data_IF_223085569423
#
_entry.id   IF_223085569423
#
_cell.length_a   1.000
_cell.length_b   1.000
_cell.length_c   1.000
_cell.angle_alpha   90.00
_cell.angle_beta   90.00
_cell.angle_gamma   90.00
#
_symmetry.space_group_name_H-M   'P 1'
#
loop_
_entity.id
_entity.type
_entity.pdbx_description
1 polymer ?
#
# COMPACT_ATOMS: atom_id res chain seq x y z
N UNK A 1 -29.31 5.67 -30.47
CA UNK A 1 -29.10 4.72 -31.21
C UNK A 1 -27.33 4.13 -30.65
N UNK A 2 -26.44 3.52 -30.30
CA UNK A 2 -25.14 3.59 -30.22
C UNK A 2 -24.70 2.98 -31.44
N UNK A 3 -24.02 3.41 -32.51
CA UNK A 3 -22.76 2.51 -33.51
C UNK A 3 -21.89 2.41 -32.48
N UNK A 4 -20.38 1.90 -33.14
CA UNK A 4 -19.57 1.28 -32.76
C UNK A 4 -18.55 2.48 -32.78
N UNK A 5 -18.90 2.85 -33.83
CA UNK A 5 -18.31 4.10 -34.15
C UNK A 5 -18.22 4.98 -33.52
N UNK A 6 -20.01 5.32 -32.92
CA UNK A 6 -20.11 6.65 -32.05
C UNK A 6 -19.59 6.35 -30.37
N UNK A 7 -20.13 5.45 -30.06
CA UNK A 7 -19.49 4.73 -29.15
C UNK A 7 -17.42 5.21 -28.71
N UNK A 8 -17.25 4.68 -29.92
CA UNK A 8 -15.68 4.98 -30.03
C UNK A 8 -15.13 6.58 -29.76
N UNK A 9 -16.09 7.14 -30.33
CA UNK A 9 -16.23 8.65 -30.61
C UNK A 9 -16.77 9.19 -28.87
N UNK A 10 -17.64 8.89 -28.24
CA UNK A 10 -17.98 9.14 -26.87
C UNK A 10 -16.38 9.17 -26.00
N UNK A 11 -16.14 7.67 -26.08
CA UNK A 11 -15.10 7.21 -25.19
C UNK A 11 -14.04 8.08 -25.62
N UNK A 12 -13.59 8.67 -26.68
CA UNK A 12 -12.71 9.93 -26.86
C UNK A 12 -12.72 10.96 -26.36
N UNK A 13 -14.39 11.34 -26.92
CA UNK A 13 -14.48 12.71 -25.69
C UNK A 13 -14.11 13.27 -24.74
N UNK A 14 -14.77 11.51 -23.85
CA UNK A 14 -15.15 11.13 -22.53
C UNK A 14 -13.78 12.00 -22.17
N UNK A 15 -12.80 10.94 -22.44
CA UNK A 15 -11.14 10.90 -22.24
C UNK A 15 -10.03 12.22 -22.19
N UNK A 16 -10.36 12.93 -23.06
CA UNK A 16 -10.33 14.34 -23.24
C UNK A 16 -10.81 15.25 -22.64
N UNK A 17 -12.07 15.23 -21.70
CA UNK A 17 -12.87 15.77 -21.30
C UNK A 17 -12.16 15.78 -19.42
N UNK A 18 -11.78 14.28 -19.46
CA UNK A 18 -11.29 14.16 -17.98
C UNK A 18 -10.07 14.61 -17.90
N UNK A 19 -9.23 14.51 -19.55
CA UNK A 19 -7.82 15.42 -19.21
C UNK A 19 -8.07 16.72 -18.80
N UNK A 20 -9.01 17.33 -19.57
CA UNK A 20 -8.93 18.70 -19.20
C UNK A 20 -9.76 19.38 -18.03
N UNK A 21 -10.48 18.36 -16.63
CA UNK A 21 -10.92 18.90 -15.93
C UNK A 21 -9.62 18.02 -15.22
N UNK A 22 -9.15 17.01 -15.22
CA UNK A 22 -7.71 17.16 -14.58
C UNK A 22 -6.48 18.16 -14.13
N UNK A 23 -6.61 18.58 -15.45
CA UNK A 23 -5.23 20.04 -15.97
C UNK A 23 -5.82 20.80 -15.21
N UNK A 24 -7.37 21.05 -15.09
CA UNK A 24 -8.00 22.56 -14.61
C UNK A 24 -7.75 22.57 -12.98
N UNK A 25 -8.11 21.01 -12.33
CA UNK A 25 -8.16 20.68 -11.00
C UNK A 25 -6.72 21.06 -10.48
N UNK A 26 -5.32 20.81 -10.93
CA UNK A 26 -4.22 20.92 -10.97
C UNK A 26 -3.26 22.26 -11.03
N UNK A 27 -4.57 22.99 -12.03
CA UNK A 27 -4.03 24.18 -11.81
C UNK A 27 -4.15 25.34 -11.00
N UNK A 28 -5.73 24.69 -9.96
CA UNK A 28 -6.25 25.47 -8.59
C UNK A 28 -4.88 25.49 -7.86
N UNK A 29 -5.02 26.32 -7.21
CA UNK A 29 -4.26 26.45 -5.91
C UNK A 29 -4.88 25.90 -4.73
N UNK A 30 -4.31 25.01 -4.04
CA UNK A 30 -4.80 24.59 -2.56
C UNK A 30 -4.62 24.99 -1.78
N UNK A 31 -5.44 25.99 -1.00
CA UNK A 31 -4.91 26.71 0.42
C UNK A 31 -4.70 25.79 1.66
N UNK A 32 -5.28 24.56 1.79
CA UNK A 32 -5.55 23.53 2.71
C UNK A 32 -5.15 22.22 2.80
N UNK A 33 -4.52 21.57 3.61
CA UNK A 33 -4.57 19.97 3.61
C UNK A 33 -5.78 18.93 3.34
N UNK A 34 -6.47 19.63 3.74
CA UNK A 34 -8.33 19.14 3.53
C UNK A 34 -8.46 19.20 2.07
N UNK A 35 -8.12 20.52 1.07
CA UNK A 35 -8.51 20.86 0.02
C UNK A 35 -7.69 20.66 -0.81
N UNK A 36 -6.71 19.85 -0.66
CA UNK A 36 -5.53 18.93 -1.21
C UNK A 36 -5.93 17.79 -1.32
N UNK A 37 -6.11 16.96 -0.32
CA UNK A 37 -6.68 15.33 -0.19
C UNK A 37 -7.75 15.95 -1.15
N UNK A 38 -8.89 16.50 -0.60
CA UNK A 38 -10.28 15.97 -1.41
C UNK A 38 -9.86 16.66 -2.68
N UNK A 39 -9.11 17.42 -3.76
CA UNK A 39 -8.48 17.75 -4.92
C UNK A 39 -7.91 16.27 -5.20
N UNK A 40 -7.21 15.78 -4.46
CA UNK A 40 -6.64 14.59 -5.17
C UNK A 40 -7.26 13.06 -5.16
N UNK A 41 -8.37 13.16 -3.80
CA UNK A 41 -9.59 12.15 -4.32
C UNK A 41 -10.65 12.44 -5.67
N UNK A 42 -10.49 13.52 -5.77
CA UNK A 42 -11.37 13.66 -6.92
C UNK A 42 -10.66 13.55 -8.33
N UNK A 43 -9.81 13.84 -8.35
CA UNK A 43 -8.92 13.44 -9.67
C UNK A 43 -8.46 11.88 -9.41
N UNK A 44 -8.44 11.72 -8.55
CA UNK A 44 -8.51 10.09 -8.78
C UNK A 44 -9.28 8.73 -9.14
N UNK A 45 -11.04 9.61 -8.93
CA UNK A 45 -12.10 8.90 -9.48
C UNK A 45 -12.05 9.50 -10.87
N UNK A 46 -11.88 10.72 -11.17
CA UNK A 46 -11.58 10.87 -12.46
C UNK A 46 -10.38 9.77 -13.23
N UNK A 47 -9.05 9.21 -12.59
CA UNK A 47 -8.23 8.76 -13.63
C UNK A 47 -9.08 7.40 -13.21
N UNK A 48 -9.91 6.93 -12.58
CA UNK A 48 -10.28 5.05 -12.32
C UNK A 48 -11.42 5.49 -13.73
N UNK A 49 -12.20 6.52 -13.84
CA UNK A 49 -13.33 6.61 -14.78
C UNK A 49 -12.31 6.44 -15.90
N UNK A 50 -11.51 7.10 -16.39
CA UNK A 50 -10.38 7.44 -17.64
C UNK A 50 -9.70 5.87 -17.82
N UNK A 51 -9.17 4.84 -16.70
CA UNK A 51 -8.96 4.33 -17.10
C UNK A 51 -10.10 2.90 -17.63
N UNK A 52 -11.16 3.00 -16.89
CA UNK A 52 -12.14 2.47 -17.27
C UNK A 52 -13.00 2.62 -18.71
N UNK A 53 -13.02 3.80 -19.01
CA UNK A 53 -13.14 3.65 -20.71
C UNK A 53 -11.84 3.66 -21.41
N UNK A 54 -10.82 4.08 -21.16
CA UNK A 54 -9.42 3.37 -21.77
C UNK A 54 -9.54 2.07 -21.96
N UNK A 55 -10.06 1.23 -21.15
CA UNK A 55 -10.18 -0.26 -21.08
C UNK A 55 -11.67 -0.94 -22.41
N UNK A 56 -13.01 -0.63 -22.39
CA UNK A 56 -13.80 -0.48 -22.66
C UNK A 56 -13.28 0.21 -24.24
N UNK A 57 -13.03 1.06 -24.52
CA UNK A 57 -12.42 1.38 -25.67
C UNK A 57 -11.12 0.90 -26.16
N UNK A 58 -10.13 0.28 -26.05
CA UNK A 58 -9.36 -0.63 -26.57
C UNK A 58 -10.25 -1.89 -26.27
N UNK A 59 -11.09 -2.84 -25.97
CA UNK A 59 -12.17 -3.59 -26.67
C UNK A 59 -12.56 -3.71 -27.77
N UNK A 60 -13.17 -2.48 -27.64
CA UNK A 60 -13.85 -1.74 -28.86
C UNK A 60 -12.95 -2.01 -30.18
N UNK A 61 -11.92 -1.49 -30.20
CA UNK A 61 -11.04 -1.34 -31.24
C UNK A 61 -10.25 -2.67 -31.58
N UNK A 62 -9.95 -3.65 -30.75
CA UNK A 62 -9.96 -4.97 -30.61
C UNK A 62 -10.79 -6.04 -31.73
N UNK A 63 -11.68 -5.45 -31.89
CA UNK A 63 -13.02 -5.68 -32.85
C UNK A 63 -12.98 -7.22 -32.86
N UNK A 64 -12.73 -8.14 -31.30
CA UNK A 64 -12.96 -9.58 -31.27
C UNK A 64 -14.24 -10.47 -32.38
N UNK A 65 -15.15 -9.57 -32.14
CA UNK A 65 -16.42 -10.07 -33.01
C UNK A 65 -16.65 -9.75 -34.27
N UNK A 66 -16.25 -8.85 -35.06
CA UNK A 66 -15.61 -8.04 -36.43
C UNK A 66 -16.79 -7.08 -36.46
N UNK A 67 -17.37 -7.17 -35.80
CA UNK A 67 -19.08 -5.92 -35.58
C UNK A 67 -18.36 -4.67 -36.26
N UNK A 68 -17.07 -3.85 -35.65
CA UNK A 68 -16.68 -2.55 -36.05
C UNK A 68 -16.45 -3.16 -37.73
N UNK A 69 -15.68 -3.74 -38.22
CA UNK A 69 -15.26 -4.28 -39.41
C UNK A 69 -16.32 -4.39 -40.51
N UNK A 70 -17.60 -5.07 -39.62
CA UNK A 70 -18.88 -5.08 -40.45
C UNK A 70 -19.50 -3.81 -40.42
N UNK A 71 -20.03 -2.79 -39.31
CA UNK A 71 -19.99 -1.39 -39.59
C UNK A 71 -19.41 -0.69 -40.67
N UNK A 72 -18.14 -0.55 -40.87
CA UNK A 72 -17.24 0.56 -41.24
C UNK A 72 -17.02 -0.27 -42.88
N UNK A 73 -17.31 -1.07 -43.30
CA UNK A 73 -17.88 -2.19 -44.52
C UNK A 73 -19.42 -1.53 -45.23
N UNK A 74 -20.24 -1.31 -44.34
CA UNK A 74 -21.65 -0.98 -44.70
C UNK A 74 -21.19 0.17 -44.58
N UNK A 75 -20.93 1.27 -44.29
CA UNK A 75 -20.84 2.71 -44.18
C UNK A 75 -19.98 2.99 -45.72
N UNK A 76 -18.84 1.81 -45.80
CA UNK A 76 -17.61 2.56 -46.98
C UNK A 76 -18.38 1.21 -48.42
N UNK A 77 -19.46 0.92 -48.04
CA UNK A 77 -19.55 -0.54 -49.51
C UNK A 77 -20.18 0.11 -50.73
N UNK A 78 -20.81 -0.35 -51.82
CA UNK A 78 -21.34 0.01 -52.89
C UNK A 78 -22.76 0.93 -52.40
N UNK A 79 -23.27 0.56 -51.22
CA UNK A 79 -25.04 0.66 -51.01
C UNK A 79 -24.81 1.96 -49.87
N UNK A 80 -23.89 2.85 -50.02
CA UNK A 80 -23.43 3.95 -48.84
C UNK A 80 -24.82 4.82 -48.77
N UNK A 81 -25.19 5.78 -49.67
CA UNK A 81 -26.63 6.34 -49.82
C UNK A 81 -28.05 5.51 -48.89
N UNK A 82 -27.81 4.18 -49.53
CA UNK A 82 -29.07 3.38 -49.03
C UNK A 82 -29.00 3.18 -47.17
N UNK A 83 -27.51 2.89 -47.17
CA UNK A 83 -27.32 2.80 -45.83
C UNK A 83 -27.53 4.09 -44.69
N UNK A 84 -27.20 5.27 -45.14
CA UNK A 84 -27.23 6.73 -44.61
C UNK A 84 -28.76 6.85 -44.68
N UNK A 85 -29.64 6.82 -45.32
CA UNK A 85 -30.88 6.91 -45.17
C UNK A 85 -32.10 6.19 -44.35
N UNK A 86 -31.58 5.02 -44.19
CA UNK A 86 -31.71 3.83 -43.12
C UNK A 86 -31.70 4.45 -41.92
N UNK A 87 -30.44 4.78 -41.49
CA UNK A 87 -29.48 5.61 -40.61
C UNK A 87 -30.53 6.38 -39.88
N UNK A 88 -30.89 7.08 -40.99
CA UNK A 88 -31.45 8.65 -40.18
C UNK A 88 -32.67 8.82 -40.21
N UNK A 89 -33.34 7.67 -40.94
CA UNK A 89 -34.87 7.31 -40.98
C UNK A 89 -35.07 6.78 -39.91
N UNK A 90 -33.94 6.19 -39.16
CA UNK A 90 -34.10 5.41 -37.47
C UNK A 90 -33.76 6.14 -36.24
N UNK A 91 -32.96 7.31 -36.90
CA UNK A 91 -33.05 8.59 -35.74
C UNK A 91 -34.14 9.57 -35.91
N UNK A 92 -34.49 9.87 -36.70
CA UNK A 92 -36.13 10.75 -37.30
C UNK A 92 -37.23 9.89 -36.32
N UNK A 93 -37.21 8.59 -36.17
CA UNK A 93 -38.24 7.78 -35.26
C UNK A 93 -37.89 7.63 -33.92
N UNK A 94 -36.41 7.74 -33.90
CA UNK A 94 -36.23 7.72 -32.38
C UNK A 94 -36.13 8.63 -31.45
N UNK A 95 -35.91 10.23 -32.76
CA UNK A 95 -36.23 11.65 -31.86
C UNK A 95 -37.92 11.97 -31.62
N UNK A 96 -38.55 10.68 -32.81
CA UNK A 96 -40.52 10.83 -33.00
C UNK A 96 -41.07 10.39 -31.29
N UNK A 97 -40.55 9.10 -31.85
CA UNK A 97 -40.48 8.53 -29.86
C UNK A 97 -40.73 8.70 -28.74
N UNK A 98 -39.17 10.10 -28.73
CA UNK A 98 -38.92 10.09 -27.35
C UNK A 98 -38.75 12.24 -27.31
N UNK A 99 -39.82 12.77 -27.81
CA UNK A 99 -40.13 14.46 -28.06
C UNK A 99 -39.84 15.27 -26.95
N UNK A 100 -39.84 14.38 -25.89
CA UNK A 100 -39.47 15.06 -24.33
C UNK A 100 -37.86 15.10 -24.23
N UNK A 101 -37.13 13.81 -24.73
CA UNK A 101 -35.88 13.49 -24.22
C UNK A 101 -34.89 14.57 -24.52
N UNK A 102 -34.44 15.31 -23.52
CA UNK A 102 -33.32 16.39 -23.71
C UNK A 102 -32.09 15.75 -23.44
N UNK A 103 -31.30 15.53 -24.63
CA UNK A 103 -30.14 15.17 -25.36
C UNK A 103 -29.11 16.30 -24.73
N UNK A 104 -28.73 16.00 -23.13
CA UNK A 104 -27.13 16.49 -22.68
C UNK A 104 -26.32 16.21 -22.72
N UNK A 105 -25.43 17.02 -23.01
CA UNK A 105 -23.87 16.80 -24.16
C UNK A 105 -23.26 16.53 -22.65
N UNK A 106 -22.54 15.81 -22.67
CA UNK A 106 -21.41 15.74 -21.73
C UNK A 106 -20.94 16.62 -21.48
N UNK A 107 -21.01 17.67 -21.97
CA UNK A 107 -19.61 18.77 -21.63
C UNK A 107 -20.87 19.18 -20.47
N UNK A 108 -22.22 19.07 -20.32
CA UNK A 108 -22.63 19.89 -18.90
C UNK A 108 -22.39 18.61 -17.65
N UNK A 109 -22.23 17.26 -17.78
CA UNK A 109 -21.63 16.78 -17.13
C UNK A 109 -20.40 16.74 -16.24
N UNK A 110 -19.39 17.54 -17.19
CA UNK A 110 -18.52 17.80 -16.83
C UNK A 110 -18.69 19.70 -16.02
N UNK A 111 -19.37 20.14 -16.64
CA UNK A 111 -19.86 21.59 -16.23
C UNK A 111 -20.14 21.42 -14.67
N UNK A 112 -21.20 20.29 -14.58
CA UNK A 112 -21.65 20.24 -13.40
C UNK A 112 -20.86 19.82 -12.38
N UNK A 113 -20.00 19.23 -12.69
CA UNK A 113 -18.69 18.73 -11.65
C UNK A 113 -18.07 19.85 -10.95
N UNK A 114 -17.67 20.91 -11.81
CA UNK A 114 -16.93 21.79 -11.51
C UNK A 114 -18.03 22.80 -10.62
N UNK A 115 -19.29 22.85 -11.18
CA UNK A 115 -19.64 23.84 -9.83
C UNK A 115 -20.38 22.58 -8.27
N UNK A 116 -20.08 21.58 -9.10
CA UNK A 116 -19.98 21.28 -7.24
C UNK A 116 -19.07 21.11 -6.59
N UNK A 117 -18.22 21.41 -7.36
CA UNK A 117 -16.56 21.87 -5.93
C UNK A 117 -16.50 23.39 -5.97
N UNK A 118 -17.54 24.64 -6.49
CA UNK A 118 -17.19 25.28 -6.44
C UNK A 118 -18.28 25.77 -4.90
N UNK A 119 -19.23 25.16 -5.56
CA UNK A 119 -20.38 25.38 -3.85
C UNK A 119 -20.64 23.32 -3.81
N UNK A 120 -19.80 23.21 -2.84
CA UNK A 120 -19.89 21.71 -2.31
C UNK A 120 -21.01 21.89 -0.95
N UNK A 121 -22.00 20.71 -0.73
CA UNK A 121 -22.59 20.60 0.64
C UNK A 121 -21.40 20.01 1.31
N UNK A 122 -21.83 20.02 2.43
CA UNK A 122 -21.09 20.07 3.73
C UNK A 122 -20.81 18.09 3.52
N UNK A 123 -21.51 17.08 3.40
CA UNK A 123 -21.57 15.55 3.20
C UNK A 123 -20.32 15.50 1.67
N UNK A 124 -20.64 16.61 0.47
CA UNK A 124 -19.73 16.62 -0.43
C UNK A 124 -18.25 17.23 -0.28
N UNK A 125 -18.27 17.91 0.64
CA UNK A 125 -16.67 18.63 0.85
C UNK A 125 -15.80 17.80 1.43
N UNK A 126 -15.99 16.48 2.64
CA UNK A 126 -15.23 15.21 3.16
C UNK A 126 -15.25 13.90 1.58
N UNK A 127 -14.65 13.53 0.23
CA UNK A 127 -14.53 12.71 0.03
C UNK A 127 -13.66 11.64 0.64
N UNK A 128 -13.25 11.65 1.44
CA UNK A 128 -12.82 10.85 2.69
C UNK A 128 -12.88 10.78 4.30
N UNK A 129 -13.09 9.87 4.90
CA UNK A 129 -13.59 9.91 6.01
C UNK A 129 -11.88 9.70 6.75
N UNK A 130 -11.74 10.26 7.96
CA UNK A 130 -10.85 10.50 8.57
C UNK A 130 -11.44 10.58 10.52
N UNK A 131 -10.72 9.97 11.49
CA UNK A 131 -10.82 10.11 12.50
C UNK A 131 -10.61 11.63 13.15
N UNK A 132 -11.04 12.38 14.13
CA UNK A 132 -10.62 13.52 14.79
C UNK A 132 -9.08 13.62 14.71
N UNK A 133 -8.81 12.09 15.72
CA UNK A 133 -7.54 12.20 15.79
C UNK A 133 -6.64 12.30 14.87
N UNK A 134 -6.69 11.65 13.38
CA UNK A 134 -6.18 11.89 12.15
C UNK A 134 -5.79 13.02 11.85
N UNK A 135 -7.09 13.97 12.10
CA UNK A 135 -6.42 15.92 12.03
C UNK A 135 -6.99 15.45 10.33
N UNK A 136 -7.63 15.00 9.70
CA UNK A 136 -7.52 15.27 7.81
C UNK A 136 -6.35 14.48 7.25
N UNK A 137 -5.88 13.53 7.71
CA UNK A 137 -4.35 13.44 7.24
C UNK A 137 -3.14 14.21 7.63
N UNK A 138 -3.51 14.77 8.72
CA UNK A 138 -2.26 15.77 9.32
C UNK A 138 -2.03 15.06 10.79
N UNK A 139 -2.02 14.13 11.01
CA UNK A 139 -1.51 12.75 12.43
C UNK A 139 -2.16 11.52 11.75
N UNK A 140 -0.91 10.65 12.59
CA UNK A 140 -1.53 9.41 12.71
C UNK A 140 -1.88 8.79 13.82
N UNK A 141 -3.19 8.26 13.88
CA UNK A 141 -3.83 7.30 15.52
C UNK A 141 -2.83 6.18 15.00
N UNK A 142 -1.69 6.09 16.17
CA UNK A 142 -1.12 4.76 16.61
C UNK A 142 -1.77 4.17 18.17
N UNK A 143 -2.38 4.62 18.47
CA UNK A 143 -2.78 5.09 19.81
C UNK A 143 -3.43 3.13 20.02
N UNK A 144 -4.69 2.96 18.87
CA UNK A 144 -4.61 1.20 18.81
C UNK A 144 -3.36 0.25 19.00
N UNK A 145 -2.33 0.63 17.33
CA UNK A 145 -1.56 -0.09 17.44
C UNK A 145 -0.26 -0.23 19.08
N UNK A 146 -0.34 0.87 19.36
CA UNK A 146 0.45 0.64 20.77
C UNK A 146 -0.41 -0.04 21.78
N UNK A 147 -2.09 -0.30 22.11
CA UNK A 147 -2.66 -0.84 22.99
C UNK A 147 -2.31 -2.57 22.40
N UNK A 148 -2.33 -2.76 21.21
CA UNK A 148 -1.38 -4.07 20.92
C UNK A 148 -0.52 -4.36 21.20
N UNK A 149 0.51 -3.69 21.13
CA UNK A 149 1.89 -3.91 20.95
C UNK A 149 2.17 -4.17 22.56
N UNK A 150 1.65 -3.30 23.01
CA UNK A 150 1.83 -3.67 24.81
C UNK A 150 1.07 -4.71 25.11
N UNK A 151 0.50 -5.26 24.52
CA UNK A 151 -0.24 -7.04 24.79
C UNK A 151 0.08 -8.09 24.34
N UNK A 152 1.62 -7.82 23.35
CA UNK A 152 2.33 -8.72 23.16
C UNK A 152 2.60 -9.24 23.72
N UNK A 153 3.49 -10.68 23.83
CA UNK A 153 3.96 -11.70 25.27
C UNK A 153 5.37 -11.00 25.33
N UNK A 154 6.47 -10.59 26.00
CA UNK A 154 7.22 -10.57 26.66
C UNK A 154 7.86 -8.83 26.28
N UNK A 155 6.81 -7.95 25.92
CA UNK A 155 7.31 -6.68 25.51
C UNK A 155 7.26 -5.87 27.07
N UNK A 156 8.56 -5.38 27.77
CA UNK A 156 8.12 -4.38 28.76
C UNK A 156 7.05 -3.36 28.87
N UNK A 157 7.00 -2.77 30.15
CA UNK A 157 5.69 -1.80 30.39
C UNK A 157 6.53 -0.85 29.48
N UNK A 158 6.31 -0.47 28.18
CA UNK A 158 6.97 0.52 27.64
C UNK A 158 5.34 1.39 27.33
N UNK A 159 5.97 2.95 27.71
CA UNK A 159 5.03 4.21 27.35
C UNK A 159 4.66 3.99 26.20
N UNK A 160 3.79 5.01 25.55
CA UNK A 160 3.31 5.70 24.17
C UNK A 160 4.46 6.24 23.42
N UNK A 161 5.07 7.32 24.47
CA UNK A 161 6.45 8.06 23.80
C UNK A 161 7.42 7.23 23.14
N UNK A 162 7.70 6.04 24.29
CA UNK A 162 8.98 5.39 23.61
C UNK A 162 8.45 4.19 22.47
N UNK A 163 7.44 3.98 22.44
CA UNK A 163 6.66 3.62 21.51
C UNK A 163 6.77 3.65 19.72
N UNK A 164 6.38 5.53 19.99
CA UNK A 164 6.58 6.28 19.30
C UNK A 164 7.99 6.28 18.75
N UNK A 165 8.79 6.26 19.57
CA UNK A 165 10.17 5.91 19.09
C UNK A 165 11.14 4.99 18.46
N UNK A 166 10.47 3.78 18.63
CA UNK A 166 10.58 2.58 17.99
C UNK A 166 10.22 1.93 17.08
N UNK A 167 8.60 2.17 17.10
CA UNK A 167 7.95 1.42 16.08
C UNK A 167 8.28 1.32 14.70
N UNK A 168 8.85 2.25 14.51
CA UNK A 168 9.76 2.33 12.89
C UNK A 168 10.94 1.57 13.36
N UNK A 169 12.21 1.12 14.19
CA UNK A 169 12.79 0.44 14.48
C UNK A 169 12.64 -1.05 14.26
N UNK A 170 11.80 -1.51 13.07
CA UNK A 170 11.67 -3.09 12.96
C UNK A 170 12.51 -4.00 12.83
N UNK A 171 13.93 -3.34 12.43
CA UNK A 171 15.02 -3.80 11.71
C UNK A 171 15.44 -4.44 13.52
N UNK A 172 15.75 -3.63 14.05
CA UNK A 172 16.00 -3.60 15.44
C UNK A 172 15.68 -4.54 16.84
N UNK A 173 14.29 -4.93 15.91
CA UNK A 173 13.74 -5.95 16.89
C UNK A 173 14.34 -7.45 17.15
N UNK A 174 14.81 -8.06 17.96
CA UNK A 174 15.63 -9.39 18.58
C UNK A 174 14.62 -10.38 17.90
N UNK A 175 14.88 -11.37 17.16
CA UNK A 175 14.32 -12.43 16.39
C UNK A 175 13.67 -13.30 17.31
N UNK A 176 13.92 -13.17 18.51
CA UNK A 176 13.06 -13.91 19.80
C UNK A 176 11.72 -13.17 20.19
N UNK A 177 11.21 -12.04 19.92
CA UNK A 177 10.55 -11.47 19.92
C UNK A 177 9.48 -11.45 18.50
N UNK A 178 10.08 -11.87 17.32
CA UNK A 178 9.14 -11.97 15.98
C UNK A 178 8.70 -13.28 15.71
N UNK A 179 7.85 -13.41 17.15
CA UNK A 179 6.34 -14.92 16.83
C UNK A 179 5.33 -14.23 16.41
N UNK A 180 4.38 -15.60 16.05
CA UNK A 180 3.01 -15.28 15.70
C UNK A 180 2.33 -13.93 15.87
N UNK A 181 2.20 -13.48 17.38
CA UNK A 181 1.70 -12.48 17.80
C UNK A 181 1.82 -11.41 17.32
N UNK A 182 3.40 -11.04 17.28
CA UNK A 182 4.25 -9.92 16.54
C UNK A 182 3.58 -10.09 14.83
N UNK A 183 3.63 -11.08 14.42
CA UNK A 183 3.14 -10.92 13.04
C UNK A 183 1.69 -10.46 12.65
N UNK A 184 0.61 -10.79 13.45
CA UNK A 184 -0.91 -10.10 13.71
C UNK A 184 -0.37 -8.57 13.78
N UNK A 185 0.28 -8.37 14.91
CA UNK A 185 0.38 -6.95 15.08
C UNK A 185 0.99 -5.73 13.59
N UNK A 186 2.45 -6.51 12.76
CA UNK A 186 2.37 -6.12 11.91
C UNK A 186 1.70 -6.06 10.51
N UNK A 187 1.16 -6.97 10.31
CA UNK A 187 -0.43 -7.27 9.21
C UNK A 187 -1.02 -5.96 9.58
N UNK A 188 -1.82 -5.52 11.23
CA UNK A 188 -2.49 -5.29 11.50
C UNK A 188 -1.80 -3.76 11.59
N UNK A 189 -1.03 -3.35 11.78
CA UNK A 189 0.19 -1.89 11.48
C UNK A 189 -0.11 -1.82 9.99
N UNK A 190 0.39 -2.85 9.41
CA UNK A 190 0.58 -2.45 7.62
C UNK A 190 -1.02 -2.20 7.02
N UNK A 191 -1.96 -2.79 7.70
CA UNK A 191 -3.08 -2.35 7.06
C UNK A 191 -3.33 -1.23 6.96
N UNK A 192 -3.30 -0.99 8.49
CA UNK A 192 -3.71 0.97 8.73
C UNK A 192 -2.61 1.61 8.27
N UNK A 193 -1.71 1.28 7.62
CA UNK A 193 -0.87 2.53 7.35
C UNK A 193 -0.91 2.38 5.61
N UNK A 194 -1.65 1.63 5.05
CA UNK A 194 -1.70 0.79 3.70
C UNK A 194 -3.18 1.85 3.37
N UNK A 195 -3.94 1.51 4.28
CA UNK A 195 -5.07 2.22 4.03
C UNK A 195 -4.89 4.12 4.41
N UNK A 196 -4.57 4.09 4.98
CA UNK A 196 -4.07 5.68 5.75
C UNK A 196 -3.58 6.22 4.19
N UNK A 197 -1.93 5.54 4.09
CA UNK A 197 -1.79 6.48 2.39
C UNK A 197 -2.55 6.29 1.17
N UNK A 198 -3.22 5.46 0.96
CA UNK A 198 -4.55 5.68 0.17
C UNK A 198 -5.64 6.92 0.48
N UNK A 199 -5.94 7.10 1.68
CA UNK A 199 -6.59 8.56 2.29
C UNK A 199 -5.59 9.82 1.85
N UNK A 200 -4.70 9.78 2.38
CA UNK A 200 -3.41 10.93 2.49
C UNK A 200 -2.86 11.39 0.90
N UNK A 201 -2.69 10.03 0.38
CA UNK A 201 -2.02 10.07 -1.26
C UNK A 201 -2.54 9.28 -2.12
N UNK A 202 -3.89 9.63 -2.84
CA UNK A 202 -5.08 8.41 -3.37
C UNK A 202 -4.76 8.51 -4.88
N UNK A 203 -3.50 9.55 -5.73
CA UNK A 203 -2.44 9.69 -6.47
C UNK A 203 -1.37 8.60 -6.40
N UNK A 204 -1.46 8.06 -5.19
CA UNK A 204 0.27 7.38 -5.81
C UNK A 204 -0.42 5.82 -6.00
N UNK A 205 0.24 5.41 -7.18
CA UNK A 205 -0.34 3.94 -7.64
C UNK A 205 0.64 3.08 -7.05
N UNK A 206 -0.75 2.36 -5.88
CA UNK A 206 -0.60 1.41 -4.96
C UNK A 206 0.47 -0.38 -5.88
N UNK A 207 -0.12 -0.42 -6.96
CA UNK A 207 0.71 -1.51 -7.03
C UNK A 207 2.07 -1.34 -8.26
N UNK A 208 2.37 -0.31 -8.41
CA UNK A 208 3.44 0.15 -8.55
C UNK A 208 4.43 0.04 -7.75
N UNK A 209 4.15 0.55 -6.91
CA UNK A 209 4.69 0.90 -5.14
C UNK A 209 4.93 -0.41 -4.39
N UNK A 210 4.11 -1.53 -4.62
CA UNK A 210 3.86 -2.79 -4.28
C UNK A 210 4.61 -3.40 -4.74
N UNK A 211 4.48 -3.75 -6.61
CA UNK A 211 6.48 -3.80 -7.14
C UNK A 211 7.11 -4.10 -7.19
N UNK A 212 7.74 -2.28 -6.68
CA UNK A 212 8.24 -1.58 -6.56
C UNK A 212 9.60 -2.50 -4.96
N UNK A 213 8.58 -2.87 -4.28
CA UNK A 213 8.85 -2.84 -3.07
C UNK A 213 9.42 -4.43 -3.09
N UNK A 214 8.46 -5.50 -3.50
CA UNK A 214 8.45 -6.69 -3.53
C UNK A 214 10.10 -6.79 -4.67
N UNK A 215 10.30 -6.04 -5.72
CA UNK A 215 11.41 -6.65 -6.34
C UNK A 215 12.78 -6.23 -5.49
N UNK A 216 12.30 -5.19 -4.78
CA UNK A 216 14.01 -4.34 -4.13
C UNK A 216 14.05 -5.24 -3.03
N UNK A 217 12.99 -6.41 -1.95
CA UNK A 217 12.64 -7.14 -0.96
C UNK A 217 13.53 -8.24 -1.29
N UNK A 218 13.06 -8.97 -2.71
CA UNK A 218 13.74 -9.74 -3.26
C UNK A 218 14.86 -9.94 -3.58
N UNK A 219 15.88 -8.72 -3.93
CA UNK A 219 17.29 -8.57 -4.21
C UNK A 219 18.09 -8.48 -2.88
N UNK A 220 17.21 -7.61 -2.42
CA UNK A 220 17.75 -7.46 -0.78
C UNK A 220 17.95 -9.18 -0.03
N UNK A 221 16.94 -9.40 0.05
CA UNK A 221 16.64 -11.03 0.42
C UNK A 221 17.65 -11.88 -0.21
N UNK A 222 17.80 -12.14 -1.22
CA UNK A 222 19.09 -12.81 -1.87
C UNK A 222 20.00 -13.02 -1.94
N UNK A 223 20.02 -11.40 -1.85
CA UNK A 223 21.51 -10.96 -1.78
C UNK A 223 22.18 -11.12 -0.17
N UNK A 224 21.07 -11.77 0.93
CA UNK A 224 21.21 -11.54 2.15
C UNK A 224 21.49 -10.40 2.89
N UNK A 225 21.02 -8.85 2.15
CA UNK A 225 22.08 -7.96 2.79
C UNK A 225 20.58 -6.95 3.35
N UNK A 226 19.30 -7.99 3.77
CA UNK A 226 18.03 -7.10 4.09
C UNK A 226 18.40 -6.95 5.88
N UNK A 227 18.07 -5.91 6.40
CA UNK A 227 18.38 -5.78 7.33
C UNK A 227 17.30 -6.12 8.68
N UNK A 228 18.08 -6.50 9.89
CA UNK A 228 17.18 -7.19 10.70
C UNK A 228 17.18 -9.07 11.09
N UNK A 229 17.48 -9.02 9.32
CA UNK A 229 17.55 -10.59 8.58
C UNK A 229 18.45 -10.49 8.13
N UNK A 230 19.78 -10.15 8.51
CA UNK A 230 21.00 -10.96 8.47
C UNK A 230 21.19 -12.46 7.59
N UNK A 231 21.43 -12.91 6.47
CA UNK A 231 21.45 -14.18 6.08
C UNK A 231 22.69 -14.48 6.79
N UNK A 232 22.46 -15.40 7.01
CA UNK A 232 23.65 -16.90 7.38
C UNK A 232 25.22 -16.70 6.76
N UNK A 233 25.22 -16.01 5.61
CA UNK A 233 26.44 -15.40 5.12
C UNK A 233 27.47 -14.87 6.01
N UNK A 234 27.19 -14.60 6.76
CA UNK A 234 28.32 -13.89 7.72
C UNK A 234 28.83 -15.71 8.77
N UNK A 235 28.03 -16.50 8.67
CA UNK A 235 28.18 -17.72 9.90
C UNK A 235 28.72 -18.37 8.80
N UNK A 236 29.17 -18.82 7.73
CA UNK A 236 30.22 -19.97 6.77
C UNK A 236 29.86 -21.73 7.23
N UNK A 237 28.82 -21.25 8.39
CA UNK A 237 28.78 -22.58 9.30
C UNK A 237 27.21 -23.31 8.72
N UNK A 238 26.38 -22.25 8.14
CA UNK A 238 25.11 -22.93 8.05
C UNK A 238 25.11 -23.38 6.33
N UNK A 239 26.23 -22.90 5.52
CA UNK A 239 25.90 -23.34 4.15
C UNK A 239 26.87 -24.66 4.35
N UNK A 240 27.96 -24.83 5.13
CA UNK A 240 28.39 -25.98 5.24
C UNK A 240 27.44 -27.13 6.22
N UNK A 241 26.59 -26.57 6.81
CA UNK A 241 25.65 -27.60 7.42
C UNK A 241 24.40 -28.06 6.56
N UNK A 242 23.80 -26.48 5.64
CA UNK A 242 23.11 -26.98 4.47
C UNK A 242 23.46 -27.76 3.47
N UNK A 243 24.50 -27.65 2.91
CA UNK A 243 25.42 -28.76 2.20
C UNK A 243 25.48 -29.98 2.47
N UNK A 244 26.04 -30.47 3.81
CA UNK A 244 25.91 -31.72 4.69
C UNK A 244 24.41 -32.27 4.59
N UNK A 245 23.42 -31.27 5.45
CA UNK A 245 22.69 -31.74 5.24
C UNK A 245 21.48 -32.30 4.06
N UNK A 246 21.74 -31.50 2.64
CA UNK A 246 21.80 -31.80 1.18
C UNK A 246 22.21 -33.15 0.65
N UNK A 247 23.25 -33.80 1.26
CA UNK A 247 23.74 -34.59 0.96
C UNK A 247 23.64 -36.03 2.12
N UNK A 248 22.63 -35.43 2.84
CA UNK A 248 22.19 -36.72 4.22
C UNK A 248 23.52 -37.13 4.82
N UNK A 249 24.51 -36.19 5.27
CA UNK A 249 25.47 -36.45 6.17
C UNK A 249 25.31 -35.56 7.89
N UNK A 250 26.37 -35.99 8.68
CA UNK A 250 26.04 -35.75 9.99
C UNK A 250 26.50 -34.02 10.28
N UNK A 251 25.77 -33.29 10.22
CA UNK A 251 26.60 -31.81 10.53
C UNK A 251 26.90 -31.39 12.15
N UNK A 252 27.10 -32.28 12.62
CA UNK A 252 27.90 -32.23 14.09
C UNK A 252 29.96 -31.87 14.03
N UNK A 253 29.89 -31.36 14.97
CA UNK A 253 30.97 -30.91 15.07
C UNK A 253 32.33 -29.68 14.89
N UNK A 254 33.50 -29.32 14.90
CA UNK A 254 33.44 -28.37 14.62
C UNK A 254 33.40 -27.45 12.89
N UNK A 255 34.16 -26.57 12.58
CA UNK A 255 33.74 -25.98 11.16
C UNK A 255 34.67 -26.85 10.36
N UNK A 256 35.44 -26.87 10.58
CA UNK A 256 36.79 -27.61 10.27
C UNK A 256 36.18 -28.81 10.06
N UNK A 257 36.50 -29.85 10.76
CA UNK A 257 35.32 -31.14 10.65
C UNK A 257 33.74 -31.29 9.50
N UNK A 258 33.54 -30.04 9.59
CA UNK A 258 32.04 -29.90 8.54
C UNK A 258 32.79 -29.71 7.65
N UNK A 259 34.00 -28.97 7.18
CA UNK A 259 34.38 -28.28 6.09
C UNK A 259 35.39 -29.63 5.43
N UNK A 260 36.08 -30.61 6.24
CA UNK A 260 36.32 -31.59 6.15
C UNK A 260 35.35 -32.68 5.75
N UNK A 261 34.19 -33.01 5.75
CA UNK A 261 33.88 -33.85 5.86
C UNK A 261 32.86 -34.09 4.50
N UNK A 262 32.52 -32.24 4.10
CA UNK A 262 32.20 -32.03 2.70
C UNK A 262 33.26 -32.36 1.68
N UNK A 263 34.46 -32.02 2.29
CA UNK A 263 35.21 -31.82 0.95
C UNK A 263 35.71 -33.63 0.72
N UNK A 264 35.53 -34.68 1.56
CA UNK A 264 35.56 -36.11 1.67
C UNK A 264 34.30 -36.41 0.44
N UNK A 265 33.66 -35.96 0.39
CA UNK A 265 32.87 -36.21 -0.82
C UNK A 265 33.03 -35.75 -2.36
N UNK A 266 34.06 -35.15 -2.71
CA UNK A 266 34.03 -34.34 -3.82
C UNK A 266 35.14 -35.25 -4.17
N UNK A 267 34.74 -35.78 -5.91
CA UNK A 267 35.26 -36.47 -6.60
C UNK A 267 34.78 -37.99 -6.98
N UNK A 268 33.94 -38.44 -5.04
CA UNK A 268 33.43 -39.96 -5.02
C UNK A 268 31.98 -40.19 -5.59
N UNK A 269 31.16 -41.39 -5.45
CA UNK A 269 29.75 -41.28 -5.41
C UNK A 269 29.44 -41.96 -4.22
N UNK A 270 28.38 -41.34 -3.66
CA UNK A 270 27.71 -41.15 -2.42
C UNK A 270 27.41 -42.76 -1.64
N UNK A 271 27.52 -43.37 -2.62
CA UNK A 271 27.41 -45.05 -2.57
C UNK A 271 28.50 -45.75 -2.09
N UNK A 272 30.05 -45.06 -2.53
CA UNK A 272 31.60 -45.50 -1.79
C UNK A 272 32.17 -44.52 -0.73
N UNK A 273 30.88 -43.66 -0.45
CA UNK A 273 31.25 -43.36 1.55
C UNK A 273 30.62 -43.95 2.27
N UNK A 274 31.73 -44.15 3.92
CA UNK A 274 31.07 -44.79 4.74
C UNK A 274 29.91 -44.41 5.17
N UNK A 275 29.12 -45.52 5.80
CA UNK A 275 27.58 -45.60 6.40
C UNK A 275 27.58 -44.59 7.86
N UNK A 276 28.60 -44.43 8.27
CA UNK A 276 28.91 -43.83 9.75
C UNK A 276 28.62 -42.60 9.78
N UNK A 277 29.08 -41.90 8.29
CA UNK A 277 28.84 -40.50 8.24
C UNK A 277 27.40 -40.23 7.67
N UNK A 278 26.54 -40.74 7.66
CA UNK A 278 25.03 -40.32 7.22
C UNK A 278 24.20 -39.65 8.49
N UNK A 279 23.66 -39.20 8.52
CA UNK A 279 22.35 -38.60 9.85
C UNK A 279 21.27 -39.84 9.34
N UNK A 280 20.77 -40.46 10.50
CA UNK A 280 19.30 -40.77 11.18
C UNK A 280 18.13 -39.93 10.73
N UNK A 281 17.71 -39.35 10.53
CA UNK A 281 16.53 -38.59 10.12
C UNK A 281 15.91 -38.77 11.44
N UNK A 282 15.17 -37.52 12.01
CA UNK A 282 14.27 -36.39 10.86
C UNK A 282 13.94 -34.91 11.76
N UNK A 283 14.53 -33.82 10.77
CA UNK A 283 13.68 -32.37 10.74
C UNK A 283 14.56 -31.94 9.47
N UNK A 284 13.46 -31.86 8.75
CA UNK A 284 13.52 -31.27 7.07
C UNK A 284 12.00 -30.50 6.89
N UNK A 285 10.87 -30.71 7.30
CA UNK A 285 9.99 -30.29 7.43
C UNK A 285 9.52 -28.74 8.20
N UNK A 286 10.51 -28.87 9.42
CA UNK A 286 9.77 -27.35 10.58
C UNK A 286 10.68 -26.09 10.08
N UNK A 287 11.80 -26.49 9.52
CA UNK A 287 12.97 -25.54 9.12
C UNK A 287 12.43 -25.36 7.95
N UNK A 288 11.87 -25.25 6.72
CA UNK A 288 11.22 -24.88 5.85
C UNK A 288 9.98 -23.79 5.95
N UNK A 289 9.18 -24.11 7.38
CA UNK A 289 7.96 -23.56 7.47
C UNK A 289 8.91 -22.41 8.11
N UNK A 290 9.72 -22.75 9.03
CA UNK A 290 10.42 -21.78 9.94
C UNK A 290 11.20 -20.50 8.96
N UNK A 291 11.57 -20.82 7.97
CA UNK A 291 12.46 -20.19 6.29
C UNK A 291 11.19 -19.24 5.93
N UNK A 292 10.03 -19.59 5.93
CA UNK A 292 9.06 -19.40 4.90
C UNK A 292 7.93 -18.11 5.77
N UNK A 293 8.16 -18.71 7.36
CA UNK A 293 7.32 -17.54 8.26
C UNK A 293 8.27 -16.48 8.41
N UNK A 294 9.78 -16.58 8.21
CA UNK A 294 10.62 -15.54 8.70
C UNK A 294 10.67 -14.81 7.27
N UNK A 295 10.61 -15.06 6.30
CA UNK A 295 10.66 -14.51 5.21
C UNK A 295 9.10 -13.34 5.06
N UNK A 296 8.48 -13.99 5.44
CA UNK A 296 6.86 -13.53 5.39
C UNK A 296 7.07 -11.93 6.70
N UNK A 297 8.08 -12.19 7.51
CA UNK A 297 7.75 -11.11 8.75
C UNK A 297 9.02 -9.95 8.24
N UNK A 298 9.67 -10.55 7.60
CA UNK A 298 10.67 -9.49 7.02
C UNK A 298 10.31 -8.74 5.77
N UNK A 299 9.23 -9.33 4.98
CA UNK A 299 8.43 -8.50 3.79
C UNK A 299 7.32 -7.69 4.73
N UNK A 300 6.68 -7.94 5.65
CA UNK A 300 5.75 -7.04 6.19
C UNK A 300 6.76 -6.00 6.83
N UNK A 301 7.88 -6.36 6.93
CA UNK A 301 8.64 -5.16 7.79
C UNK A 301 9.37 -4.08 7.00
N UNK A 302 9.35 -4.96 5.83
CA UNK A 302 10.00 -4.13 4.39
C UNK A 302 9.13 -3.01 4.27
N UNK A 303 7.71 -3.68 3.55
CA UNK A 303 6.45 -3.23 3.20
C UNK A 303 6.01 -1.76 4.51
N UNK A 304 5.75 -2.10 5.77
CA UNK A 304 5.70 -0.84 6.52
C UNK A 304 6.85 0.21 6.43
N UNK A 305 8.42 0.00 6.74
CA UNK A 305 9.28 0.88 6.70
C UNK A 305 9.23 1.36 5.31
N UNK A 306 8.70 1.47 3.94
CA UNK A 306 8.80 1.95 2.84
C UNK A 306 7.48 2.96 3.15
N UNK A 307 6.26 2.41 3.86
CA UNK A 307 5.29 3.31 3.98
C UNK A 307 5.37 4.19 5.04
N UNK A 308 5.95 3.92 5.95
CA UNK A 308 6.82 4.64 6.94
C UNK A 308 7.45 5.99 6.37
N UNK A 309 8.46 5.75 5.35
CA UNK A 309 9.15 6.60 4.81
C UNK A 309 8.53 7.35 3.72
N UNK A 310 7.38 7.05 2.84
CA UNK A 310 6.51 7.43 2.17
C UNK A 310 5.69 8.66 2.92
N UNK A 311 5.11 8.55 4.19
CA UNK A 311 4.12 8.73 4.76
C UNK A 311 4.99 10.18 5.48
N UNK A 312 6.38 10.22 5.65
CA UNK A 312 7.37 10.39 6.50
C UNK A 312 7.31 10.57 7.99
N UNK A 313 6.64 9.83 8.47
CA UNK A 313 6.43 9.01 9.64
C UNK A 313 7.16 10.34 10.97
N UNK A 314 8.28 9.69 10.57
CA UNK A 314 9.41 10.50 11.38
C UNK A 314 8.99 12.49 11.37
N UNK A 315 8.96 12.87 10.24
CA UNK A 315 8.37 14.48 10.44
C UNK A 315 6.74 14.27 11.08
N UNK A 316 5.86 13.91 10.77
CA UNK A 316 4.38 13.48 11.45
C UNK A 316 4.85 13.16 13.09
N UNK A 317 5.28 12.44 13.20
CA UNK A 317 5.68 11.96 14.63
C UNK A 317 6.11 13.11 15.66
N UNK A 318 7.57 13.92 14.97
CA UNK A 318 7.73 14.80 15.13
C UNK A 318 6.71 16.46 15.66
N UNK A 319 6.07 16.41 14.22
CA UNK A 319 5.15 17.42 14.76
C UNK A 319 4.01 16.91 15.86
N UNK A 320 3.77 15.59 16.25
CA UNK A 320 2.78 15.40 17.60
C UNK A 320 3.51 15.29 18.83
N UNK A 321 5.00 14.96 18.62
CA UNK A 321 5.80 14.89 20.01
C UNK A 321 5.92 16.88 20.13
N UNK A 322 6.42 17.65 19.40
CA UNK A 322 6.57 18.93 19.99
C UNK A 322 5.03 19.63 20.14
N UNK A 323 4.16 19.05 19.40
CA UNK A 323 2.68 19.92 19.80
C UNK A 323 2.08 19.11 21.09
N UNK A 324 2.33 17.95 21.69
CA UNK A 324 1.95 17.27 22.80
C UNK A 324 2.62 17.80 23.85
N UNK A 325 4.06 18.02 23.36
CA UNK A 325 4.78 18.99 24.74
C UNK A 325 4.46 19.89 24.82
N UNK A 326 3.70 20.89 23.82
CA UNK A 326 3.28 22.25 23.62
C UNK A 326 1.99 21.94 24.97
N UNK A 327 1.07 21.20 23.93
CA UNK A 327 0.16 20.81 25.29
C UNK A 327 -0.42 20.97 26.64
N UNK A 328 0.75 19.84 26.45
CA UNK A 328 1.30 19.23 28.16
C UNK A 328 1.25 20.36 28.67
N UNK A 329 2.82 21.02 28.49
CA UNK A 329 3.09 21.78 29.15
C UNK A 329 2.43 23.31 29.20
N UNK A 330 1.68 23.68 28.56
CA UNK A 330 0.45 24.67 28.50
C UNK A 330 -0.64 24.75 29.47
N UNK A 331 -1.23 22.65 29.16
CA UNK A 331 -1.84 22.26 30.17
C UNK A 331 -1.55 22.69 31.94
N UNK A 332 -0.85 22.02 32.29
CA UNK A 332 0.89 22.07 33.35
C UNK A 332 0.87 23.88 33.28
N UNK A 333 0.84 24.89 33.02
CA UNK A 333 0.71 25.69 33.19
C UNK A 333 -0.26 26.70 33.44
N UNK A 334 -1.65 26.13 33.29
CA UNK A 334 -2.84 26.38 33.42
C UNK A 334 -3.15 25.98 34.86
N UNK A 335 -3.04 24.61 35.18
CA UNK A 335 -2.91 24.14 36.58
C UNK A 335 -1.52 24.95 37.75
N UNK A 336 -0.80 25.52 37.18
CA UNK A 336 0.33 26.35 37.80
C UNK A 336 0.88 25.31 38.52
N UNK A 337 1.51 24.36 37.96
CA UNK A 337 2.48 23.10 37.90
C UNK A 337 3.50 23.56 37.20
N UNK A 338 4.71 23.25 37.92
CA UNK A 338 6.20 23.44 37.26
C UNK A 338 6.34 22.52 36.00
N UNK A 339 6.81 22.75 34.65
CA UNK A 339 6.97 21.45 33.72
C UNK A 339 8.47 20.99 33.84
N UNK A 340 8.74 20.07 35.06
CA UNK A 340 9.66 19.43 35.09
C UNK A 340 10.10 17.47 35.07
N UNK A 341 10.55 17.21 34.82
CA UNK A 341 10.80 15.79 34.39
C UNK A 341 10.01 14.89 35.31
N UNK A 342 9.74 15.33 36.69
CA UNK A 342 8.91 14.69 37.66
C UNK A 342 7.25 14.37 37.23
N UNK A 343 7.19 14.76 36.77
CA UNK A 343 5.87 15.10 35.75
C UNK A 343 5.33 14.31 34.59
N UNK A 344 6.16 14.44 33.99
CA UNK A 344 6.69 13.82 32.42
C UNK A 344 5.50 12.56 32.40
N UNK A 345 5.19 11.61 33.09
CA UNK A 345 4.42 10.45 32.74
C UNK A 345 2.41 10.65 33.20
N UNK A 346 2.88 11.93 33.87
CA UNK A 346 1.32 11.85 34.68
C UNK A 346 0.02 12.75 33.64
N UNK A 347 -0.76 11.57 33.56
CA UNK A 347 -1.58 11.50 32.47
C UNK A 347 -3.30 11.93 33.36
N UNK A 348 -3.16 12.25 34.62
CA UNK A 348 -4.23 12.81 35.13
C UNK A 348 -4.61 13.79 36.13
N UNK A 349 -4.88 14.81 35.74
CA UNK A 349 -5.07 16.14 36.50
C UNK A 349 -5.08 15.94 38.05
N UNK A 350 -5.89 15.02 38.52
CA UNK A 350 -5.95 14.69 40.22
C UNK A 350 -4.54 14.17 40.75
N UNK A 351 -4.09 13.06 39.99
CA UNK A 351 -2.45 12.75 40.47
C UNK A 351 -1.09 13.91 40.02
N UNK A 352 -1.34 14.72 39.28
CA UNK A 352 -0.47 15.82 38.49
C UNK A 352 -1.04 16.48 40.11
N UNK A 353 -2.10 17.18 40.28
CA UNK A 353 -2.39 18.33 41.98
C UNK A 353 -1.81 17.46 42.83
N UNK A 354 -1.98 16.12 43.56
CA UNK A 354 -1.28 15.19 44.53
C UNK A 354 -0.20 15.16 44.47
N UNK A 355 0.56 15.43 43.48
CA UNK A 355 2.48 15.61 43.49
C UNK A 355 2.69 16.41 43.51
N UNK A 356 1.91 18.08 44.16
CA UNK A 356 2.36 19.47 43.78
C UNK A 356 2.48 19.44 45.70
#
# INVERSE_FOLDING_TARGET
METILEQQRRYHEEKERLMDVMAKEMLIKKSTLRDQINSDHRTRAMQDRYMEVSGNLRDLYDDKDGLRKEELSAISGPNEFAEFYNRLKQIKEFHRKHPNEICVPMSVEFEELLKARENPSEEAQNLVEFTDEEGYGRYLDLHDCYLKYINLKASEKLDYITYLSIFDQLFDIPKERKNAEYKRYLEMLLEYLQDYTDRVKPLQDQNELFGKIQNEFEKKWDNGTFPGWPELASLGLDRLKSALLALGLKCGGTLEERAQRLFSTKGKSLESLDSSLFAKNPKSKGTKRDTERNKDIAFLEAQIYEYVEILGVSILLKVIWDLWEWRHAHGMRCLGIPNTAHFANVTQIEDAVSCK
#
